data_IF_118565596057
#
_entry.id   IF_118565596057
#
_cell.length_a   1.000
_cell.length_b   1.000
_cell.length_c   1.000
_cell.angle_alpha   90.00
_cell.angle_beta   90.00
_cell.angle_gamma   90.00
#
_symmetry.space_group_name_H-M   'P 1'
#
loop_
_entity.id
_entity.type
_entity.pdbx_description
1 polymer ?
#
# COMPACT_ATOMS: atom_id res chain seq x y z
N UNK A 1 12.43 8.24 14.62
CA UNK A 1 10.94 8.20 13.80
C UNK A 1 10.66 7.29 14.96
N UNK A 2 9.17 7.59 14.87
CA UNK A 2 8.21 6.17 15.54
C UNK A 2 7.83 5.77 14.52
N UNK A 3 7.14 4.59 14.01
CA UNK A 3 6.84 4.29 13.00
C UNK A 3 5.37 4.42 13.36
N UNK A 4 4.35 4.79 12.07
CA UNK A 4 2.84 5.00 12.68
C UNK A 4 2.33 3.95 12.69
N UNK A 5 1.08 3.59 13.24
CA UNK A 5 0.91 2.67 13.78
C UNK A 5 0.05 1.65 12.32
N UNK A 6 -0.18 2.04 11.47
CA UNK A 6 -0.68 1.35 10.26
C UNK A 6 0.73 0.78 9.39
N UNK A 7 1.84 1.53 9.54
CA UNK A 7 3.12 1.10 9.32
C UNK A 7 3.65 -0.41 9.99
N UNK A 8 3.65 -0.06 11.29
CA UNK A 8 3.87 -1.21 12.28
C UNK A 8 2.85 -3.03 11.27
N UNK A 9 1.54 -2.54 11.37
CA UNK A 9 0.70 -3.25 10.60
C UNK A 9 1.14 -3.58 9.69
N UNK A 10 1.70 -3.03 8.66
CA UNK A 10 2.15 -3.61 7.02
C UNK A 10 3.27 -4.23 7.42
N UNK A 11 4.47 -4.15 8.37
CA UNK A 11 5.60 -4.10 8.45
C UNK A 11 5.70 -6.14 8.96
N UNK A 12 4.55 -6.50 9.84
CA UNK A 12 3.87 -7.57 9.92
C UNK A 12 3.63 -8.82 8.89
N UNK A 13 3.24 -7.73 7.62
CA UNK A 13 2.83 -9.14 6.44
C UNK A 13 3.66 -8.93 5.51
N UNK A 14 5.36 -8.49 5.75
CA UNK A 14 6.45 -8.16 4.48
C UNK A 14 6.51 -9.89 4.20
N UNK A 15 6.57 -10.43 3.35
CA UNK A 15 6.84 -11.47 2.62
C UNK A 15 5.71 -12.55 2.30
N UNK A 16 4.44 -12.34 2.97
CA UNK A 16 3.46 -12.79 2.55
C UNK A 16 2.91 -12.71 0.73
N UNK A 17 2.71 -13.94 0.30
CA UNK A 17 2.78 -14.40 -1.06
C UNK A 17 1.05 -14.49 -1.18
N UNK A 18 1.07 -14.18 -2.52
CA UNK A 18 -0.24 -15.17 -3.33
C UNK A 18 0.28 -16.66 -3.13
N UNK A 19 -0.92 -17.63 -3.40
CA UNK A 19 -0.61 -19.30 -3.57
C UNK A 19 -1.41 -19.30 -5.03
N UNK A 20 -0.34 -19.70 -6.54
CA UNK A 20 -0.81 -20.16 -7.25
C UNK A 20 -1.87 -21.56 -7.19
N UNK A 21 -2.84 -21.29 -8.19
CA UNK A 21 -3.93 -22.62 -8.15
C UNK A 21 -4.87 -22.61 -7.56
N UNK A 22 -5.88 -24.10 -6.90
CA UNK A 22 -7.06 -23.54 -6.55
C UNK A 22 -7.05 -23.60 -5.21
N UNK A 23 -5.53 -22.97 -4.63
CA UNK A 23 -5.23 -22.78 -3.06
C UNK A 23 -5.27 -20.94 -3.33
N UNK A 24 -6.23 -20.48 -2.28
CA UNK A 24 -5.47 -19.12 -1.87
C UNK A 24 -5.07 -18.68 -0.27
N UNK A 25 -3.84 -17.58 -0.71
CA UNK A 25 -3.42 -17.92 0.63
C UNK A 25 -4.50 -16.96 1.65
N UNK A 26 -4.55 -17.71 3.10
CA UNK A 26 -5.45 -17.44 3.48
C UNK A 26 -5.28 -15.90 4.23
N UNK A 27 -4.53 -15.18 4.06
CA UNK A 27 -4.10 -13.92 5.01
C UNK A 27 -4.59 -12.74 3.69
N UNK A 28 -4.34 -13.08 2.27
CA UNK A 28 -4.95 -12.22 1.18
C UNK A 28 -6.27 -12.44 1.25
N UNK A 29 -7.38 -13.38 0.83
CA UNK A 29 -8.53 -13.48 1.34
C UNK A 29 -8.92 -13.00 2.79
N UNK A 30 -8.05 -13.17 3.94
CA UNK A 30 -8.59 -11.97 5.03
C UNK A 30 -8.57 -10.91 4.55
N UNK A 31 -7.75 -9.63 4.20
CA UNK A 31 -7.57 -8.36 4.07
C UNK A 31 -8.83 -8.36 3.47
N UNK A 32 -9.34 -8.98 2.03
CA UNK A 32 -10.76 -8.83 1.55
C UNK A 32 -11.81 -8.70 2.86
N UNK A 33 -11.72 -9.24 3.70
CA UNK A 33 -12.60 -9.56 5.06
C UNK A 33 -12.56 -8.08 5.78
N UNK A 34 -11.33 -7.76 6.14
CA UNK A 34 -10.69 -6.86 7.15
C UNK A 34 -11.36 -5.17 6.32
N UNK A 35 -11.23 -5.03 5.17
CA UNK A 35 -12.37 -4.34 4.56
C UNK A 35 -13.31 -3.97 4.55
N UNK A 36 -13.85 -5.14 4.96
CA UNK A 36 -15.61 -5.48 4.79
C UNK A 36 -15.84 -5.76 2.78
N UNK A 37 -15.01 -5.91 2.36
CA UNK A 37 -15.59 -6.00 0.71
C UNK A 37 -15.66 -7.36 0.61
N UNK A 38 -17.24 -7.76 0.36
CA UNK A 38 -18.03 -9.07 0.37
C UNK A 38 -17.71 -9.45 -1.52
N UNK A 39 -17.54 -10.62 -1.89
CA UNK A 39 -17.95 -11.13 -2.66
C UNK A 39 -16.28 -11.35 -3.58
N UNK A 40 -15.06 -11.14 -3.32
CA UNK A 40 -13.93 -11.59 -3.61
C UNK A 40 -13.21 -12.59 -2.46
N UNK A 41 -12.82 -13.77 -3.17
CA UNK A 41 -12.44 -15.12 -1.99
C UNK A 41 -11.31 -15.28 -2.79
N UNK A 42 -10.54 -14.94 -3.89
CA UNK A 42 -9.33 -15.20 -4.40
C UNK A 42 -7.98 -14.24 -4.05
N UNK A 43 -7.20 -14.95 -4.66
CA UNK A 43 -5.60 -13.66 -4.46
C UNK A 43 -5.42 -13.48 -5.90
N UNK A 44 -6.04 -14.01 -6.93
CA UNK A 44 -6.06 -13.28 -8.40
C UNK A 44 -6.45 -11.78 -8.42
N UNK A 45 -7.24 -11.56 -8.05
CA UNK A 45 -7.99 -10.06 -7.77
C UNK A 45 -6.88 -9.25 -7.39
N UNK A 46 -6.53 -7.89 -7.81
CA UNK A 46 -5.47 -7.39 -7.65
C UNK A 46 -5.47 -6.76 -6.03
N UNK A 47 -5.06 -7.39 -5.50
CA UNK A 47 -5.13 -7.13 -4.01
C UNK A 47 -4.04 -5.74 -3.25
N UNK A 48 -3.63 -5.33 -3.98
CA UNK A 48 -2.65 -3.75 -3.25
C UNK A 48 -3.29 -3.06 -2.29
N UNK A 49 -5.17 -2.52 -2.87
CA UNK A 49 -6.03 -2.11 -2.39
C UNK A 49 -6.71 -2.58 -0.91
N UNK A 50 -6.33 -4.04 -1.16
CA UNK A 50 -6.99 -5.00 -0.19
C UNK A 50 -5.81 -4.91 0.92
N UNK A 51 -4.88 -5.18 0.67
CA UNK A 51 -3.78 -5.04 1.63
C UNK A 51 -3.48 -3.68 2.27
N UNK A 52 -3.81 -2.85 1.68
CA UNK A 52 -3.28 -1.54 2.35
C UNK A 52 -4.61 -0.66 3.22
N UNK A 53 -5.85 -1.13 2.59
CA UNK A 53 -6.95 -0.90 3.62
C UNK A 53 -7.19 -1.97 4.89
N UNK A 54 -6.89 -2.98 4.75
CA UNK A 54 -6.75 -3.64 6.01
C UNK A 54 -5.04 -3.47 7.29
N UNK A 55 -4.76 -3.10 6.49
CA UNK A 55 -3.31 -2.41 7.22
C UNK A 55 -4.00 -1.06 8.21
N UNK A 56 -4.89 -0.29 7.46
CA UNK A 56 -5.57 1.04 8.21
C UNK A 56 -6.44 -0.05 8.86
N UNK A 57 -7.34 -0.95 8.94
CA UNK A 57 -8.76 -0.94 9.50
C UNK A 57 -8.26 -2.02 10.84
N UNK A 58 -7.55 -3.02 10.67
CA UNK A 58 -6.80 -2.96 11.92
C UNK A 58 -6.46 -2.32 12.79
N UNK A 59 -5.77 -1.54 12.62
CA UNK A 59 -5.33 0.02 13.43
C UNK A 59 -6.61 0.97 13.96
N UNK A 60 -8.12 0.84 13.63
CA UNK A 60 -8.76 1.44 13.61
C UNK A 60 -9.16 2.36 13.00
N UNK A 61 -8.44 2.95 11.62
CA UNK A 61 -8.58 3.70 10.81
C UNK A 61 -9.28 2.71 9.69
N UNK A 62 -10.60 3.94 9.19
CA UNK A 62 -11.51 3.30 8.27
C UNK A 62 -10.70 3.64 6.48
N UNK A 63 -10.65 2.49 6.01
CA UNK A 63 -10.04 2.63 4.62
C UNK A 63 -11.17 3.10 3.55
N UNK A 64 -11.34 2.80 2.04
CA UNK A 64 -11.96 3.17 1.42
C UNK A 64 -13.61 2.47 1.43
N UNK A 65 -12.30 0.82 1.40
CA UNK A 65 -13.01 -0.40 1.63
C UNK A 65 -13.63 -0.84 0.23
N UNK A 66 -12.44 -0.80 -0.78
CA UNK A 66 -12.42 -0.79 -1.97
C UNK A 66 -11.50 -1.77 -2.56
N UNK A 67 -11.82 -2.26 -4.02
CA UNK A 67 -10.63 -3.22 -4.33
C UNK A 67 -9.84 -2.04 -5.55
N UNK A 68 -10.23 -1.04 -6.13
CA UNK A 68 -9.58 -0.08 -6.75
C UNK A 68 -8.70 0.86 -6.17
N UNK A 69 -7.22 0.90 -6.34
CA UNK A 69 -6.43 1.49 -5.56
C UNK A 69 -6.73 3.07 -6.14
N UNK A 70 -7.14 4.04 -7.11
CA UNK A 70 -7.45 4.86 -7.55
C UNK A 70 -8.68 5.29 -6.58
N UNK A 71 -9.34 4.78 -5.70
CA UNK A 71 -10.21 4.77 -4.80
C UNK A 71 -9.63 5.53 -3.19
N UNK A 72 -8.25 5.70 -3.35
CA UNK A 72 -7.58 6.51 -2.36
C UNK A 72 -7.22 7.50 -2.98
N UNK A 73 -7.48 8.01 -4.01
CA UNK A 73 -7.25 9.33 -4.63
C UNK A 73 -8.33 10.73 -3.66
N UNK A 74 -9.72 10.30 -2.83
CA UNK A 74 -10.54 10.91 -2.43
C UNK A 74 -10.49 10.51 -0.65
N UNK A 75 -9.19 9.77 -0.80
CA UNK A 75 -9.50 9.53 0.62
C UNK A 75 -8.52 10.39 1.56
N UNK A 76 -9.15 10.04 2.69
CA UNK A 76 -7.97 11.11 4.02
C UNK A 76 -7.69 13.11 3.58
N UNK A 77 -6.70 12.95 4.25
CA UNK A 77 -6.25 14.43 4.05
C UNK A 77 -5.30 14.58 2.56
N UNK A 78 -5.12 15.12 1.94
CA UNK A 78 -4.10 15.35 0.50
C UNK A 78 -2.74 15.77 0.69
N UNK A 79 -2.16 15.27 0.44
CA UNK A 79 -0.36 15.74 0.71
C UNK A 79 0.21 16.29 -0.99
N UNK A 80 0.76 17.03 -0.57
CA UNK A 80 1.15 18.11 -2.06
C UNK A 80 2.63 17.20 -2.16
N UNK A 81 2.91 16.79 -1.39
CA UNK A 81 4.62 15.81 -1.20
C UNK A 81 4.65 14.69 -0.48
N UNK A 82 5.56 13.87 -0.48
CA UNK A 82 5.56 12.34 0.31
C UNK A 82 6.05 12.58 1.56
N UNK A 83 5.39 11.98 2.79
CA UNK A 83 5.66 11.67 4.09
C UNK A 83 5.50 10.52 4.23
N UNK A 84 6.64 10.11 5.36
CA UNK A 84 7.49 8.61 5.70
C UNK A 84 5.39 8.29 6.31
N UNK A 85 4.88 7.04 5.40
CA UNK A 85 3.99 6.61 6.25
C UNK A 85 2.84 6.73 5.68
N UNK A 86 2.86 8.07 4.70
CA UNK A 86 1.69 8.18 3.72
C UNK A 86 1.16 7.10 2.86
N UNK A 87 0.03 7.28 2.30
CA UNK A 87 -0.28 6.70 0.73
C UNK A 87 -0.03 7.24 0.03
N UNK A 88 0.58 6.43 -0.98
CA UNK A 88 0.92 6.40 -2.42
C UNK A 88 0.16 6.37 -3.80
N UNK A 89 -0.71 7.09 -4.05
CA UNK A 89 -1.71 6.07 -5.54
C UNK A 89 -0.79 6.00 -6.15
N UNK A 90 -0.29 5.04 -7.62
CA UNK A 90 0.20 5.37 -8.64
C UNK A 90 -0.79 4.97 -9.83
N UNK A 91 0.34 5.50 -10.78
CA UNK A 91 -0.53 5.04 -12.12
C UNK A 91 0.36 4.02 -12.51
N UNK A 92 -0.51 3.00 -13.97
CA UNK A 92 -0.10 1.90 -13.76
C UNK A 92 -0.75 1.66 -15.95
N UNK A 93 -0.79 0.55 -16.05
CA UNK A 93 -1.11 0.42 -17.43
C UNK A 93 -1.81 -0.79 -17.26
N UNK A 94 -3.19 -0.07 -17.53
CA UNK A 94 -4.69 -1.46 -17.02
C UNK A 94 -5.22 -1.35 -15.33
N UNK A 95 -4.81 -0.12 -14.93
CA UNK A 95 -4.82 0.46 -13.72
C UNK A 95 -4.62 1.28 -12.72
N UNK A 96 -4.28 1.50 -11.63
CA UNK A 96 -3.33 1.99 -10.46
C UNK A 96 -2.96 1.01 -9.58
N UNK A 97 -2.36 1.86 -8.43
CA UNK A 97 -1.04 1.25 -7.60
C UNK A 97 -1.43 1.85 -6.41
N UNK A 98 -1.37 1.02 -5.40
CA UNK A 98 -1.48 1.55 -4.03
C UNK A 98 -0.70 1.16 -2.84
N UNK A 99 0.43 1.70 -2.62
CA UNK A 99 1.02 1.40 -1.40
C UNK A 99 1.32 2.36 -0.32
N UNK A 100 2.19 1.92 0.99
CA UNK A 100 2.74 3.16 2.12
C UNK A 100 4.30 3.47 1.76
N UNK A 101 4.37 4.68 1.46
CA UNK A 101 5.41 5.63 1.65
C UNK A 101 6.47 5.06 2.72
N UNK A 102 7.38 4.16 2.80
CA UNK A 102 8.84 3.94 3.66
C UNK A 102 10.23 4.49 3.53
N UNK A 103 10.03 5.52 2.61
CA UNK A 103 11.72 6.06 1.88
C UNK A 103 11.41 6.68 1.03
N UNK A 104 12.85 6.97 0.53
CA UNK A 104 13.55 7.11 -0.74
C UNK A 104 14.68 6.51 -1.07
N UNK A 105 15.08 6.28 -2.25
CA UNK A 105 16.54 6.11 -2.79
C UNK A 105 17.63 6.74 -3.13
N UNK A 106 18.06 6.68 -3.05
CA UNK A 106 19.52 7.94 -3.54
C UNK A 106 19.13 8.44 -4.73
N UNK A 107 18.44 7.94 -6.37
CA UNK A 107 18.09 8.84 -7.25
C UNK A 107 16.95 9.17 -7.06
N UNK A 108 16.15 9.39 -6.06
CA UNK A 108 14.81 10.10 -5.04
C UNK A 108 13.71 9.25 -6.14
N UNK A 109 13.58 7.70 -6.15
CA UNK A 109 12.25 7.18 -6.33
C UNK A 109 11.91 6.46 -4.91
N UNK A 110 10.68 6.41 -5.07
CA UNK A 110 9.66 6.59 -3.43
C UNK A 110 9.74 4.84 -3.37
N UNK A 111 10.10 4.65 -1.99
CA UNK A 111 9.83 3.23 -1.48
C UNK A 111 8.65 2.81 -1.14
N UNK A 112 7.89 1.96 -1.46
CA UNK A 112 6.71 1.78 -1.42
C UNK A 112 6.66 0.28 -0.66
N UNK A 113 6.04 0.28 0.53
CA UNK A 113 5.53 -0.86 1.24
C UNK A 113 4.49 -1.14 1.02
N UNK A 114 3.71 -2.13 -0.24
CA UNK A 114 2.53 -2.46 -0.30
C UNK A 114 2.68 -4.27 -0.99
N UNK A 115 1.07 -4.38 -1.06
CA UNK A 115 1.06 -5.86 -1.71
C UNK A 115 0.96 -6.00 -2.83
N UNK A 116 0.75 -7.13 -3.51
CA UNK A 116 0.71 -7.60 -4.90
C UNK A 116 1.66 -7.02 -5.94
N UNK A 117 3.35 -6.65 -5.24
CA UNK A 117 3.93 -6.02 -5.42
C UNK A 117 5.20 -7.71 -5.98
N UNK A 118 5.34 -8.01 -7.39
CA UNK A 118 6.02 -9.16 -7.70
C UNK A 118 5.00 -10.61 -7.06
N UNK A 119 3.83 -10.25 -6.63
CA UNK A 119 2.61 -11.21 -6.07
C UNK A 119 3.10 -11.48 -4.77
N UNK A 120 3.21 -10.57 -4.03
CA UNK A 120 4.13 -10.87 -2.60
C UNK A 120 3.96 -9.17 -1.96
N UNK A 121 3.86 -9.09 -0.47
CA UNK A 121 3.90 -7.61 0.74
C UNK A 121 5.37 -7.75 0.39
N UNK A 122 6.00 -6.57 -0.16
CA UNK A 122 7.46 -6.43 -0.07
C UNK A 122 7.20 -4.60 -0.33
N UNK A 123 8.89 -3.96 0.14
CA UNK A 123 9.32 -3.07 -0.34
C UNK A 123 10.09 -2.54 -1.91
N UNK A 124 9.42 -2.09 -3.10
CA UNK A 124 10.18 -1.73 -3.71
C UNK A 124 10.20 -0.60 -4.29
N UNK A 125 11.07 -0.17 -4.98
CA UNK A 125 11.41 1.02 -5.60
C UNK A 125 10.48 1.60 -6.69
N UNK A 126 9.97 3.23 -6.76
CA UNK A 126 8.71 3.56 -7.77
C UNK A 126 9.07 4.62 -8.04
N UNK A 127 9.67 5.17 -9.66
CA UNK A 127 9.67 6.51 -9.93
C UNK A 127 8.57 7.63 -9.59
N UNK A 128 8.40 8.48 -9.29
CA UNK A 128 7.97 9.62 -8.75
C UNK A 128 7.16 10.22 -10.03
N UNK A 129 7.32 10.05 -10.94
CA UNK A 129 6.81 10.36 -12.08
C UNK A 129 5.28 9.41 -12.55
N UNK A 130 5.46 8.42 -11.44
CA UNK A 130 3.86 7.41 -11.47
C UNK A 130 3.07 8.04 -10.47
N UNK A 131 3.48 9.13 -9.35
CA UNK A 131 2.17 9.14 -8.57
C UNK A 131 1.58 9.96 -9.35
N UNK A 132 0.28 9.58 -9.12
CA UNK A 132 -0.79 10.79 -9.23
C UNK A 132 -1.68 11.06 -7.99
N UNK A 133 -1.42 10.66 -6.60
CA UNK A 133 -1.55 11.36 -5.36
C UNK A 133 -0.71 10.83 -4.05
N UNK A 134 -0.85 11.49 -3.28
CA UNK A 134 -0.56 11.16 -2.10
C UNK A 134 -1.49 11.57 -0.80
N UNK A 135 -2.10 10.71 0.20
CA UNK A 135 -2.79 10.54 0.93
C UNK A 135 -2.13 10.35 2.35
N UNK A 136 -3.19 10.82 3.47
CA UNK A 136 -2.72 10.84 5.20
C UNK A 136 -3.97 10.40 5.38
N UNK A 137 -4.05 9.64 6.68
CA UNK A 137 -5.71 9.22 7.40
C UNK A 137 -5.68 10.23 8.07
N UNK A 138 -7.55 10.21 7.77
CA UNK A 138 -7.78 11.85 8.36
C UNK A 138 -7.72 11.67 9.67
N UNK A 139 -7.33 12.91 11.03
CA UNK A 139 -7.53 12.70 11.85
C UNK A 139 -6.12 12.42 12.75
N UNK A 140 -5.08 12.03 11.78
CA UNK A 140 -3.83 12.02 12.34
C UNK A 140 -3.04 13.02 11.99
N UNK A 141 -2.47 13.52 12.91
CA UNK A 141 -2.10 14.92 13.50
C UNK A 141 -0.61 14.93 13.16
N UNK A 142 0.53 13.93 13.00
CA UNK A 142 1.64 13.78 12.82
C UNK A 142 2.44 13.55 11.66
N UNK A 143 2.17 14.41 10.64
CA UNK A 143 2.82 14.27 9.33
C UNK A 143 4.26 14.38 9.29
N UNK A 144 5.25 13.44 9.44
CA UNK A 144 6.76 13.70 9.17
C UNK A 144 6.99 13.77 7.78
N UNK A 145 7.82 14.84 7.99
CA UNK A 145 8.25 16.04 6.67
C UNK A 145 9.29 15.24 6.04
N UNK A 146 10.41 14.21 6.74
CA UNK A 146 11.62 13.86 5.83
C UNK A 146 11.23 12.85 5.42
N UNK A 147 11.38 12.34 4.32
CA UNK A 147 12.06 10.56 3.77
C UNK A 147 12.69 10.15 4.41
N UNK A 148 13.31 9.11 4.52
CA UNK A 148 14.80 7.74 5.08
C UNK A 148 15.15 7.81 3.90
N UNK A 149 16.62 7.56 3.70
CA UNK A 149 17.18 6.88 2.52
C UNK A 149 16.97 5.58 2.61
N UNK A 150 16.69 4.67 1.66
CA UNK A 150 16.44 3.16 1.93
C UNK A 150 16.88 2.60 1.07
N UNK A 151 18.15 1.33 0.70
CA UNK A 151 18.38 0.53 -0.61
C UNK A 151 17.11 -0.48 -0.49
N UNK A 152 16.69 -0.68 -1.51
CA UNK A 152 15.71 -1.86 -2.04
C UNK A 152 15.87 -1.56 -3.23
N UNK A 153 15.31 -2.84 -4.11
CA UNK A 153 14.94 -3.07 -5.80
C UNK A 153 14.09 -2.31 -6.21
N UNK A 154 14.28 -2.13 -7.69
CA UNK A 154 13.00 -1.76 -8.35
C UNK A 154 11.87 -2.55 -8.25
N UNK A 155 10.71 -1.76 -8.49
CA UNK A 155 9.98 -3.32 -8.52
C UNK A 155 9.84 -3.28 -10.16
N UNK A 156 9.63 -4.73 -10.38
CA UNK A 156 9.40 -4.96 -11.57
C UNK A 156 8.22 -5.70 -12.20
N UNK A 157 6.95 -6.09 -11.19
CA UNK A 157 6.22 -6.61 -11.81
C UNK A 157 4.81 -6.08 -10.50
N UNK A 158 4.03 -5.67 -10.95
CA UNK A 158 2.92 -5.31 -9.66
C UNK A 158 1.82 -5.91 -10.84
N UNK A 159 0.64 -7.00 -9.96
CA UNK A 159 -0.64 -7.70 -10.28
C UNK A 159 -1.95 -6.55 -10.42
#
# INVERSE_FOLDING_TARGET
>A
MTDPKWLIEARKNLGIREMKGKQHAAEIVQYWKDIKRGGIKDDETPWCAAFTGAMLERVGIRSTRFESANSYLDWGNELKEPAYGCIAILSRSGGGHVGFVVGKNAAGDLMILGGNQADEVNIKAFPRSRVTGYRWPAGQTDVPQSLPLVNAEKSISEA
#
